data_IF_778873729338
#
_entry.id   IF_778873729338
#
_cell.length_a   1.000
_cell.length_b   1.000
_cell.length_c   1.000
_cell.angle_alpha   90.00
_cell.angle_beta   90.00
_cell.angle_gamma   90.00
#
_symmetry.space_group_name_H-M   'P 1'
#
loop_
_entity.id
_entity.type
_entity.pdbx_description
1 polymer ?
#
# COMPACT_ATOMS: atom_id res chain seq x y z
N UNK A 1 -28.93 30.61 25.24
CA UNK A 1 -29.04 31.16 23.68
C UNK A 1 -27.77 31.28 23.23
N UNK A 2 -26.38 30.93 23.93
CA UNK A 2 -25.41 30.61 23.14
C UNK A 2 -24.66 29.24 21.96
N UNK A 3 -25.50 28.13 23.11
CA UNK A 3 -25.41 26.64 22.91
C UNK A 3 -25.83 26.23 21.23
N UNK A 4 -26.07 27.06 20.55
CA UNK A 4 -26.49 27.17 18.73
C UNK A 4 -25.15 27.55 18.03
N UNK A 5 -24.49 28.20 18.68
CA UNK A 5 -23.58 29.00 17.83
C UNK A 5 -22.18 27.92 17.61
N UNK A 6 -22.33 26.47 18.03
CA UNK A 6 -21.39 25.40 17.67
C UNK A 6 -21.81 24.57 16.51
N UNK A 7 -23.04 24.93 16.30
CA UNK A 7 -23.48 24.56 14.95
C UNK A 7 -22.75 25.31 13.55
N UNK A 8 -21.78 24.23 13.15
CA UNK A 8 -21.20 24.71 11.89
C UNK A 8 -19.67 25.03 11.76
N UNK A 9 -18.65 24.52 12.22
CA UNK A 9 -17.11 24.69 11.89
C UNK A 9 -17.33 23.79 10.17
N UNK A 10 -17.53 23.96 9.33
CA UNK A 10 -17.14 23.50 7.93
C UNK A 10 -15.96 22.47 8.32
N UNK A 11 -16.08 21.12 7.94
CA UNK A 11 -14.53 20.30 8.25
C UNK A 11 -13.59 21.25 7.48
N UNK A 12 -12.70 21.12 8.03
CA UNK A 12 -11.33 21.48 7.69
C UNK A 12 -11.03 20.96 6.29
N UNK A 13 -11.40 21.94 5.12
CA UNK A 13 -11.09 21.69 3.65
C UNK A 13 -9.64 21.02 3.24
N UNK A 14 -8.96 21.33 4.21
CA UNK A 14 -7.25 20.47 4.26
C UNK A 14 -7.41 19.16 4.77
N UNK A 15 -8.19 19.15 5.87
CA UNK A 15 -8.45 17.47 6.24
C UNK A 15 -9.15 16.74 5.34
N UNK A 16 -9.97 17.58 4.85
CA UNK A 16 -10.92 16.38 4.12
C UNK A 16 -10.34 16.21 2.81
N UNK A 17 -9.43 17.18 2.19
CA UNK A 17 -8.51 16.93 1.00
C UNK A 17 -7.22 15.77 1.37
N UNK A 18 -6.90 15.74 2.43
CA UNK A 18 -5.47 14.68 3.20
C UNK A 18 -6.32 13.43 3.37
N UNK A 19 -7.79 14.04 3.72
CA UNK A 19 -8.16 12.20 3.45
C UNK A 19 -8.32 11.49 2.45
N UNK A 20 -9.21 12.46 1.31
CA UNK A 20 -9.51 11.98 -0.01
C UNK A 20 -7.98 11.55 -0.67
N UNK A 21 -7.06 12.29 -0.70
CA UNK A 21 -5.46 11.97 -1.22
C UNK A 21 -4.60 10.64 -0.36
N UNK A 22 -5.09 10.45 0.54
CA UNK A 22 -4.36 9.27 1.77
C UNK A 22 -5.18 8.35 0.96
N UNK A 23 -6.77 8.33 1.09
CA UNK A 23 -7.74 7.49 1.20
C UNK A 23 -7.04 6.61 -0.42
N UNK A 24 -7.28 8.01 -1.45
CA UNK A 24 -6.57 7.10 -2.76
C UNK A 24 -5.12 6.44 -2.64
N UNK A 25 -4.49 6.79 -2.34
CA UNK A 25 -3.37 6.35 -1.99
C UNK A 25 -3.07 4.63 -1.10
N UNK A 26 -4.13 4.90 -0.57
CA UNK A 26 -4.15 2.99 0.23
C UNK A 26 -4.80 2.63 -0.50
N UNK A 27 -5.78 2.94 -1.80
CA UNK A 27 -6.57 2.20 -2.60
C UNK A 27 -4.97 1.82 -3.80
N UNK A 28 -4.72 2.46 -4.30
CA UNK A 28 -2.87 2.59 -5.05
C UNK A 28 -2.19 1.44 -4.49
N UNK A 29 -2.26 1.45 -3.16
CA UNK A 29 -1.13 0.35 -2.48
C UNK A 29 -1.46 -0.70 -2.25
N UNK A 30 -2.95 -0.97 -2.18
CA UNK A 30 -3.32 -2.10 -2.32
C UNK A 30 -3.50 -2.66 -3.76
N UNK A 31 -3.41 -1.68 -4.65
CA UNK A 31 -3.49 -2.52 -6.29
C UNK A 31 -1.94 -2.88 -6.09
N UNK A 32 -0.99 -2.15 -5.63
CA UNK A 32 0.49 -2.35 -6.08
C UNK A 32 0.57 -3.43 -5.48
N UNK A 33 0.03 -4.16 -4.35
CA UNK A 33 0.62 -4.60 -3.33
C UNK A 33 0.04 -6.17 -4.39
N UNK A 34 -1.23 -6.19 -4.79
CA UNK A 34 -2.32 -7.42 -5.22
C UNK A 34 -0.77 -7.46 -6.61
N UNK A 35 -0.56 -6.19 -7.51
CA UNK A 35 0.77 -6.73 -8.43
C UNK A 35 1.65 -7.42 -8.33
N UNK A 36 2.41 -6.61 -7.15
CA UNK A 36 3.28 -7.52 -6.53
C UNK A 36 3.74 -8.46 -6.07
N UNK A 37 2.30 -8.90 -5.68
CA UNK A 37 2.11 -10.69 -5.26
C UNK A 37 1.88 -11.30 -6.64
N UNK A 38 1.45 -10.79 -7.22
CA UNK A 38 1.10 -11.70 -8.98
C UNK A 38 2.71 -12.23 -9.45
N UNK A 39 3.32 -10.71 -9.28
CA UNK A 39 4.59 -10.74 -9.97
C UNK A 39 5.55 -11.99 -9.18
N UNK A 40 5.69 -11.85 -7.91
CA UNK A 40 6.45 -12.68 -7.21
C UNK A 40 5.94 -14.26 -7.48
N UNK A 41 4.65 -14.54 -8.14
CA UNK A 41 4.28 -15.81 -8.75
C UNK A 41 4.66 -16.03 -9.94
N UNK A 42 4.67 -14.75 -10.76
CA UNK A 42 5.12 -15.41 -12.24
C UNK A 42 3.86 -15.66 -12.78
N UNK A 43 2.68 -15.26 -12.73
CA UNK A 43 1.23 -15.51 -13.33
C UNK A 43 1.12 -14.04 -14.34
N UNK A 44 1.34 -14.83 -15.66
CA UNK A 44 1.43 -13.80 -16.85
C UNK A 44 0.14 -14.17 -17.85
N UNK A 45 -1.37 -15.10 -17.28
CA UNK A 45 -2.42 -15.19 -18.27
C UNK A 45 -3.60 -15.50 -17.01
N UNK A 46 -4.87 -15.01 -17.44
CA UNK A 46 -6.05 -15.08 -16.54
C UNK A 46 -6.70 -16.56 -17.08
N UNK A 47 -5.60 -17.62 -16.52
CA UNK A 47 -6.03 -19.06 -16.59
C UNK A 47 -6.67 -19.26 -15.67
N UNK A 48 -7.44 -20.63 -15.75
CA UNK A 48 -8.24 -21.04 -14.22
C UNK A 48 -6.87 -21.37 -13.57
N UNK A 49 -6.30 -22.43 -13.60
CA UNK A 49 -5.07 -22.66 -12.68
C UNK A 49 -4.00 -21.50 -12.31
N UNK A 50 -4.64 -20.12 -12.31
CA UNK A 50 -3.56 -19.31 -11.16
C UNK A 50 -4.83 -18.89 -10.64
N UNK A 51 -6.21 -19.40 -10.67
CA UNK A 51 -7.17 -18.62 -9.00
C UNK A 51 -6.23 -18.65 -7.83
N UNK A 52 -5.33 -19.84 -7.78
CA UNK A 52 -5.12 -19.57 -6.16
C UNK A 52 -4.01 -18.42 -6.05
N UNK A 53 -3.63 -17.89 -6.89
CA UNK A 53 -1.79 -16.97 -6.97
C UNK A 53 -3.14 -16.12 -6.57
N UNK A 54 -4.00 -15.39 -7.42
CA UNK A 54 -5.25 -14.26 -7.22
C UNK A 54 -5.95 -14.20 -5.91
N UNK A 55 -6.03 -15.36 -5.61
CA UNK A 55 -6.85 -15.32 -4.32
C UNK A 55 -5.52 -14.89 -2.68
N UNK A 56 -4.77 -15.20 -3.15
CA UNK A 56 -3.77 -15.16 -2.70
C UNK A 56 -3.03 -13.52 -2.18
N UNK A 57 -3.14 -13.87 -3.75
CA UNK A 57 -2.56 -11.65 -3.98
C UNK A 57 -3.92 -11.22 -3.37
N UNK A 58 -5.08 -11.23 -3.28
CA UNK A 58 -5.86 -10.85 -2.77
C UNK A 58 -5.96 -10.22 -0.89
N UNK A 59 -5.85 -11.78 -0.48
CA UNK A 59 -5.66 -12.19 0.87
C UNK A 59 -4.51 -11.54 1.36
N UNK A 60 -3.58 -11.64 0.68
CA UNK A 60 -2.25 -10.69 1.47
C UNK A 60 -2.34 -9.56 1.40
N UNK A 61 -2.87 -9.02 0.26
CA UNK A 61 -2.70 -7.24 -0.03
C UNK A 61 -3.68 -6.96 1.17
N UNK A 62 -4.79 -7.38 1.25
CA UNK A 62 -5.93 -7.38 2.37
C UNK A 62 -5.66 -6.72 3.85
N UNK A 63 -4.79 -8.34 4.13
CA UNK A 63 -4.17 -8.01 5.32
C UNK A 63 -2.86 -7.14 5.58
N UNK A 64 -2.04 -6.26 4.84
CA UNK A 64 -1.23 -5.46 4.77
C UNK A 64 -2.27 -4.39 5.00
N UNK A 65 -3.39 -3.96 4.10
CA UNK A 65 -4.26 -2.75 4.16
C UNK A 65 -4.09 -2.72 5.55
N UNK A 66 -5.16 -3.83 5.55
CA UNK A 66 -5.86 -3.71 7.11
C UNK A 66 -4.83 -3.44 8.43
N UNK A 67 -3.96 -3.68 8.58
CA UNK A 67 -3.00 -3.40 9.42
C UNK A 67 -2.56 -2.43 9.40
N UNK A 68 -2.31 -1.88 8.21
CA UNK A 68 -1.69 -0.27 7.78
C UNK A 68 -2.48 0.80 8.36
N UNK A 69 -4.11 0.57 7.76
CA UNK A 69 -5.12 1.58 7.90
C UNK A 69 -5.90 1.46 9.58
N UNK A 70 -5.30 0.44 10.29
CA UNK A 70 -4.87 0.38 11.92
C UNK A 70 -3.76 0.86 12.48
N UNK A 71 -2.69 1.39 12.09
CA UNK A 71 -1.27 1.27 12.44
C UNK A 71 -1.87 2.13 13.56
N UNK A 72 -2.75 3.66 13.93
CA UNK A 72 -2.90 4.32 14.92
C UNK A 72 -3.50 3.68 16.52
N UNK A 73 -4.20 2.21 16.20
CA UNK A 73 -4.42 1.54 17.03
C UNK A 73 -3.45 0.44 17.68
N UNK A 74 -2.39 0.48 16.79
CA UNK A 74 -1.52 -1.05 16.74
C UNK A 74 -0.26 -0.11 17.86
N UNK A 75 0.33 1.24 17.61
CA UNK A 75 1.40 1.48 17.95
C UNK A 75 1.48 2.34 19.30
N UNK A 76 0.45 3.27 19.79
CA UNK A 76 -0.02 3.79 20.82
C UNK A 76 0.93 3.27 22.00
N UNK A 77 1.33 4.23 23.38
CA UNK A 77 2.12 2.83 24.02
C UNK A 77 0.33 2.99 24.82
N UNK A 78 -0.35 3.34 25.01
CA UNK A 78 -1.86 2.81 25.73
C UNK A 78 -2.62 1.87 24.68
N UNK A 79 -1.82 1.53 23.73
CA UNK A 79 -2.83 0.66 23.19
C UNK A 79 -2.81 -0.72 23.89
N UNK A 80 -4.39 -1.73 23.65
CA UNK A 80 -4.96 -2.63 24.40
C UNK A 80 -3.39 -3.64 23.96
N UNK A 81 -3.73 -4.82 25.10
CA UNK A 81 -2.54 -5.83 24.94
C UNK A 81 -2.82 -6.38 23.42
N UNK A 82 -4.34 -6.75 23.01
CA UNK A 82 -4.63 -7.00 22.04
C UNK A 82 -4.44 -6.50 20.66
N UNK A 83 -3.77 -5.70 20.50
CA UNK A 83 -3.27 -4.47 19.50
C UNK A 83 -1.94 -4.54 19.55
N UNK A 84 -1.21 -4.50 20.82
CA UNK A 84 0.31 -4.46 20.68
C UNK A 84 1.05 -5.92 20.59
N UNK A 85 0.34 -7.11 20.16
CA UNK A 85 0.84 -8.08 19.59
C UNK A 85 0.48 -8.05 18.34
N UNK A 86 0.55 -7.30 17.81
CA UNK A 86 0.06 -7.11 16.35
C UNK A 86 1.26 -6.11 15.56
N UNK A 87 1.82 -5.93 16.46
CA UNK A 87 2.96 -5.16 16.16
C UNK A 87 4.35 -5.97 15.47
N UNK A 88 4.86 -6.26 15.70
CA UNK A 88 5.53 -7.67 14.85
C UNK A 88 4.91 -8.02 13.59
N UNK A 89 3.45 -8.21 13.01
CA UNK A 89 2.80 -8.62 12.11
C UNK A 89 2.88 -7.45 11.47
N UNK A 90 2.67 -6.21 11.72
CA UNK A 90 2.78 -5.05 11.01
C UNK A 90 3.93 -4.42 10.77
N UNK A 91 5.12 -4.72 11.55
CA UNK A 91 6.41 -4.55 11.17
C UNK A 91 6.71 -5.23 9.45
N UNK A 92 6.36 -6.48 9.56
CA UNK A 92 6.71 -7.66 8.52
C UNK A 92 5.45 -7.15 8.09
N UNK A 93 4.52 -6.89 7.83
CA UNK A 93 3.70 -6.06 6.38
C UNK A 93 4.11 -5.57 6.18
N UNK A 94 4.28 -4.15 6.73
CA UNK A 94 5.16 -2.67 6.16
C UNK A 94 6.64 -3.00 5.30
N UNK A 95 7.39 -4.45 5.76
CA UNK A 95 8.29 -4.61 4.86
C UNK A 95 7.92 -5.41 3.72
N UNK A 96 6.94 -5.83 3.79
CA UNK A 96 6.53 -6.67 2.26
C UNK A 96 5.83 -6.02 1.84
N UNK A 97 4.34 -4.95 2.44
CA UNK A 97 4.08 -3.94 1.57
C UNK A 97 5.23 -2.87 0.87
N UNK A 98 6.06 -2.75 1.55
CA UNK A 98 7.16 -1.78 0.65
C UNK A 98 7.48 -2.50 -0.96
N UNK A 99 7.62 -4.01 -0.32
CA UNK A 99 8.72 -4.43 -1.76
C UNK A 99 7.65 -5.23 -2.56
N UNK A 100 6.19 -5.60 -1.97
CA UNK A 100 5.16 -6.09 -3.75
C UNK A 100 5.08 -4.35 -4.00
N UNK A 101 4.50 -3.26 -3.33
CA UNK A 101 4.36 -2.14 -3.77
C UNK A 101 5.84 -1.60 -4.67
N UNK A 102 7.01 -1.88 -4.61
CA UNK A 102 8.13 -1.76 -4.96
C UNK A 102 7.93 -2.53 -6.52
N UNK A 103 7.32 -3.88 -6.37
CA UNK A 103 7.25 -4.66 -7.73
C UNK A 103 6.12 -4.00 -8.18
N UNK A 104 5.11 -3.93 -7.95
CA UNK A 104 4.17 -3.05 -8.38
C UNK A 104 4.05 -1.56 -9.20
N UNK A 105 4.87 -0.91 -8.75
CA UNK A 105 5.16 0.20 -9.08
C UNK A 105 6.21 0.20 -10.22
N UNK A 106 7.26 -0.69 -10.40
CA UNK A 106 8.15 -1.09 -11.30
C UNK A 106 7.20 -1.49 -12.57
N UNK A 107 6.34 -2.29 -12.30
CA UNK A 107 5.47 -3.04 -13.22
C UNK A 107 5.14 -2.08 -13.86
N UNK A 108 3.73 -1.37 -13.22
CA UNK A 108 2.96 -0.36 -13.58
C UNK A 108 3.33 1.27 -14.57
N UNK A 109 4.55 1.29 -13.66
CA UNK A 109 4.97 2.85 -14.44
C UNK A 109 6.00 3.23 -15.03
N UNK A 110 7.22 2.25 -15.10
CA UNK A 110 8.50 2.26 -15.60
C UNK A 110 8.51 1.40 -17.10
N UNK A 111 7.85 0.16 -16.50
CA UNK A 111 7.85 -1.08 -17.57
C UNK A 111 6.85 -1.32 -18.26
N UNK A 112 6.37 -0.34 -18.60
CA UNK A 112 4.98 0.04 -18.88
C UNK A 112 4.49 -0.86 -20.47
N UNK A 113 5.96 -0.81 -21.40
CA UNK A 113 5.71 -1.29 -22.66
C UNK A 113 6.09 -2.84 -22.72
N UNK A 114 6.88 -3.55 -21.64
CA UNK A 114 7.05 -4.81 -21.46
C UNK A 114 6.30 -5.98 -21.54
N UNK A 115 4.72 -4.76 -21.45
CA UNK A 115 3.95 -5.84 -20.88
C UNK A 115 3.47 -7.68 -21.22
N UNK A 116 3.98 -7.73 -22.14
CA UNK A 116 3.84 -9.15 -22.84
C UNK A 116 5.39 -10.01 -22.81
N UNK A 117 6.24 -9.46 -22.17
CA UNK A 117 7.26 -10.43 -21.48
C UNK A 117 7.66 -10.42 -19.86
N UNK A 118 6.84 -9.76 -19.30
CA UNK A 118 7.43 -9.63 -17.68
C UNK A 118 6.66 -9.60 -16.58
N UNK A 119 6.19 -11.04 -16.01
CA UNK A 119 6.03 -11.22 -14.48
C UNK A 119 6.78 -12.01 -14.28
N UNK A 120 8.20 -12.27 -14.54
CA UNK A 120 9.69 -12.58 -13.80
C UNK A 120 10.34 -12.05 -13.12
N UNK A 121 10.19 -10.37 -13.33
CA UNK A 121 11.06 -9.48 -12.67
C UNK A 121 10.60 -9.71 -11.10
N UNK A 122 11.79 -10.38 -10.81
CA UNK A 122 11.96 -10.11 -9.09
C UNK A 122 12.80 -8.79 -8.58
N UNK A 123 12.87 -8.49 -7.43
CA UNK A 123 13.69 -6.94 -6.81
C UNK A 123 15.23 -6.72 -7.98
N UNK A 124 15.64 -7.69 -8.07
CA UNK A 124 17.04 -7.75 -8.86
C UNK A 124 17.15 -6.86 -10.08
N UNK A 125 16.09 -7.69 -10.85
CA UNK A 125 15.91 -7.68 -12.02
C UNK A 125 15.51 -6.25 -12.81
N UNK A 126 14.53 -5.82 -11.68
CA UNK A 126 13.69 -4.49 -11.95
C UNK A 126 14.67 -3.30 -11.67
N UNK A 127 15.95 -3.72 -9.98
CA UNK A 127 16.49 -2.53 -10.15
C UNK A 127 17.70 -2.74 -11.40
N UNK A 128 17.82 -3.94 -11.93
CA UNK A 128 18.94 -3.63 -13.17
C UNK A 128 18.90 -3.19 -14.22
N UNK A 129 17.26 -3.20 -14.82
CA UNK A 129 16.35 -2.82 -15.70
C UNK A 129 16.22 -1.56 -15.50
N UNK A 130 16.74 -0.67 -14.59
CA UNK A 130 15.97 0.78 -14.05
C UNK A 130 17.46 1.80 -14.17
N UNK A 131 17.55 2.84 -14.88
CA UNK A 131 18.08 3.99 -14.67
C UNK A 131 18.37 4.41 -13.65
N UNK A 132 19.37 5.18 -12.83
CA UNK A 132 19.46 5.62 -11.62
C UNK A 132 18.64 6.55 -11.12
N UNK A 133 17.81 7.58 -11.76
CA UNK A 133 17.12 8.80 -11.42
C UNK A 133 15.60 8.16 -11.90
N UNK A 134 15.39 6.39 -12.45
CA UNK A 134 14.27 5.65 -12.28
C UNK A 134 14.44 4.72 -11.27
N UNK A 135 15.15 4.47 -10.40
CA UNK A 135 15.72 4.05 -9.12
C UNK A 135 15.28 4.91 -7.79
N UNK A 136 15.32 6.04 -8.08
CA UNK A 136 15.02 6.82 -6.98
C UNK A 136 13.65 7.61 -6.72
N UNK A 137 13.46 7.37 -8.37
CA UNK A 137 11.82 7.73 -8.48
C UNK A 137 11.01 7.15 -7.57
N UNK A 138 11.27 5.44 -8.29
CA UNK A 138 10.60 4.35 -7.86
C UNK A 138 10.59 4.15 -5.96
N UNK A 139 11.63 4.14 -5.39
CA UNK A 139 11.91 4.37 -4.13
C UNK A 139 11.02 5.29 -3.93
N UNK A 140 11.39 6.73 -4.26
CA UNK A 140 10.18 7.77 -3.46
C UNK A 140 8.76 7.21 -3.55
N UNK A 141 8.08 6.91 -5.17
CA UNK A 141 6.90 6.60 -4.93
C UNK A 141 6.69 5.05 -4.09
N UNK A 142 7.57 4.69 -4.18
CA UNK A 142 6.43 2.99 -3.06
C UNK A 142 6.82 3.67 -1.43
N UNK A 143 7.68 4.52 -1.28
CA UNK A 143 7.54 4.79 0.35
C UNK A 143 6.13 5.72 0.36
N UNK A 144 5.93 6.54 -0.68
CA UNK A 144 4.76 7.75 -0.70
C UNK A 144 3.40 6.45 -0.49
N UNK A 145 3.29 5.63 -1.10
CA UNK A 145 2.44 4.67 -1.78
C UNK A 145 1.87 4.18 -0.30
N UNK A 146 3.16 2.70 -0.07
CA UNK A 146 3.16 2.17 1.01
C UNK A 146 3.22 3.52 2.47
N UNK A 147 3.59 4.53 2.86
CA UNK A 147 2.64 5.30 4.06
C UNK A 147 1.39 5.73 3.99
N UNK A 148 1.14 5.84 2.53
CA UNK A 148 -0.20 6.50 2.29
C UNK A 148 -1.33 5.56 3.25
N UNK A 149 -1.78 4.45 3.45
CA UNK A 149 -3.01 3.87 4.66
C UNK A 149 -2.15 4.16 5.98
N UNK A 150 -1.21 4.40 6.70
CA UNK A 150 -0.69 4.47 7.72
C UNK A 150 -0.51 6.23 7.99
N UNK A 151 -0.79 7.06 7.18
CA UNK A 151 -0.62 8.34 6.95
C UNK A 151 -2.88 8.61 7.34
N UNK A 152 -3.32 7.97 6.46
CA UNK A 152 -4.68 7.63 6.65
C UNK A 152 -5.13 7.32 8.11
N UNK A 153 -4.42 6.51 8.09
CA UNK A 153 -5.17 5.81 9.71
C UNK A 153 -5.32 6.73 10.37
N UNK A 154 -4.03 7.76 10.74
CA UNK A 154 -3.42 8.34 11.55
C UNK A 154 -4.16 10.01 11.39
N UNK A 155 -4.79 10.56 10.02
CA UNK A 155 -5.37 11.42 9.98
C UNK A 155 -7.33 11.57 9.82
N UNK A 156 -7.68 9.97 9.65
CA UNK A 156 -9.30 9.80 9.75
C UNK A 156 -9.93 10.15 11.35
N UNK A 157 -8.78 10.68 12.23
CA UNK A 157 -9.72 10.42 13.81
C UNK A 157 -8.86 11.79 14.21
#
# INVERSE_FOLDING_TARGET
>A
MELDKMRNSEPDKMLVFLLFLFGAGSIWDFVTSILGIIGLFGVTDLRLEYIPTYITALVGSALILGLSINAKEIWPKSANNRYKILRPFHMMAIIFDFYTSFLGTAQSILLKDSRTAFITIGFGEAWEGTTFQQKIALLFITVLVTMSPIAFSRLRN
#
